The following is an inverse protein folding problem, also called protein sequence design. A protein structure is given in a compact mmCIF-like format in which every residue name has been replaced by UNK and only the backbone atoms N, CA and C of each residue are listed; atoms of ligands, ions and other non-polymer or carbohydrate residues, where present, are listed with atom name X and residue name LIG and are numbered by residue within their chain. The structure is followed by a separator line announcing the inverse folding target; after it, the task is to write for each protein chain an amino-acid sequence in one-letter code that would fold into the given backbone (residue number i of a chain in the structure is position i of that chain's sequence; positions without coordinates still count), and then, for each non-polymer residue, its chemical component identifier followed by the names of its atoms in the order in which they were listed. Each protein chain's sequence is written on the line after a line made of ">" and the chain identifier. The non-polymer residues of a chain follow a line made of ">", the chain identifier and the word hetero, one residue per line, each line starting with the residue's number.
data_IF_777856230639
#
_entry.id   IF_777856230639
#
_cell.length_a   1.000
_cell.length_b   1.000
_cell.length_c   1.000
_cell.angle_alpha   90.00
_cell.angle_beta   90.00
_cell.angle_gamma   90.00
#
_symmetry.space_group_name_H-M   'P 1'
#
loop_
_entity.id
_entity.type
_entity.pdbx_description
1 polymer ?
#
# COMPACT_ATOMS: atom_id res chain seq x y z
N UNK A 1 -2.27 32.20 -6.73
CA UNK A 1 -1.94 31.68 -5.27
C UNK A 1 -0.99 30.64 -4.87
N UNK A 2 0.20 30.71 -4.80
CA UNK A 2 0.84 29.50 -4.16
C UNK A 2 0.38 28.66 -3.24
N UNK A 3 -0.10 27.61 -3.37
CA UNK A 3 -0.33 26.52 -2.12
C UNK A 3 0.78 26.38 -1.72
N UNK A 4 0.59 26.62 -0.59
CA UNK A 4 2.22 26.34 0.48
C UNK A 4 2.34 24.87 1.51
N UNK A 5 2.71 23.96 -0.03
CA UNK A 5 2.95 22.60 0.04
C UNK A 5 3.19 22.52 1.57
N UNK A 6 2.80 21.55 2.46
CA UNK A 6 3.38 20.93 3.75
C UNK A 6 4.34 19.98 3.45
N UNK A 7 5.81 20.65 3.28
CA UNK A 7 6.99 19.65 2.91
C UNK A 7 7.14 18.41 4.22
N UNK A 8 6.35 18.47 5.79
CA UNK A 8 6.49 17.35 6.73
C UNK A 8 5.09 16.43 6.04
N UNK A 9 4.07 17.07 5.35
CA UNK A 9 2.95 15.79 4.80
C UNK A 9 3.54 14.99 3.54
N UNK A 10 4.13 15.80 2.91
CA UNK A 10 4.81 14.96 1.32
C UNK A 10 5.51 13.82 2.40
N UNK A 11 6.91 13.88 3.16
CA UNK A 11 7.57 13.51 3.72
C UNK A 11 6.71 12.32 4.32
N UNK A 12 6.02 12.55 4.90
CA UNK A 12 5.02 11.53 5.68
C UNK A 12 4.11 10.40 5.04
N UNK A 13 3.92 10.70 3.91
CA UNK A 13 3.14 10.22 3.18
C UNK A 13 3.80 9.21 2.20
N UNK A 14 4.65 9.81 1.76
CA UNK A 14 5.96 8.84 1.16
C UNK A 14 6.43 7.50 2.23
N UNK A 15 6.30 8.12 3.60
CA UNK A 15 6.39 7.51 4.30
C UNK A 15 5.89 6.06 5.20
N UNK A 16 4.75 6.15 4.45
CA UNK A 16 3.37 5.61 4.54
C UNK A 16 2.78 4.59 3.77
N UNK A 17 3.73 4.77 2.81
CA UNK A 17 3.75 3.85 1.28
C UNK A 17 4.92 3.06 1.22
N UNK A 18 5.39 3.28 1.91
CA UNK A 18 6.68 2.40 2.07
C UNK A 18 6.45 1.14 3.03
N UNK A 19 6.63 1.68 4.40
CA UNK A 19 5.59 1.66 5.53
C UNK A 19 4.82 0.01 5.17
N UNK A 20 3.44 0.35 4.36
CA UNK A 20 2.40 -0.15 4.22
C UNK A 20 2.98 -1.46 3.28
N UNK A 21 4.17 -1.21 2.33
CA UNK A 21 4.91 -2.20 1.22
C UNK A 21 5.32 -2.97 1.97
N UNK A 22 6.31 -2.57 3.14
CA UNK A 22 7.24 -3.52 3.72
C UNK A 22 6.14 -4.16 4.79
N UNK A 23 5.48 -3.92 5.20
CA UNK A 23 4.17 -4.58 6.13
C UNK A 23 3.72 -5.64 5.80
N UNK A 24 3.42 -5.40 4.47
CA UNK A 24 2.49 -6.34 3.80
C UNK A 24 3.45 -7.64 3.24
N UNK A 25 4.80 -7.43 2.98
CA UNK A 25 5.81 -8.36 2.55
C UNK A 25 6.60 -8.66 3.52
N UNK A 26 5.97 -8.39 5.11
CA UNK A 26 6.88 -9.22 6.33
C UNK A 26 5.76 -10.07 7.22
N UNK A 27 4.10 -9.23 6.47
CA UNK A 27 3.20 -10.34 7.55
C UNK A 27 2.87 -11.28 6.89
N UNK A 28 2.78 -11.70 5.38
CA UNK A 28 2.31 -12.82 5.28
C UNK A 28 3.11 -14.16 5.50
N UNK A 29 4.75 -13.86 5.84
CA UNK A 29 5.35 -14.84 6.10
C UNK A 29 4.85 -15.50 7.66
N UNK A 30 4.64 -14.90 8.29
CA UNK A 30 4.15 -15.39 9.96
C UNK A 30 2.80 -15.21 9.97
N UNK A 31 1.59 -15.17 9.52
CA UNK A 31 0.39 -15.26 8.94
C UNK A 31 0.12 -16.87 8.76
N UNK A 32 1.29 -16.76 7.61
CA UNK A 32 0.90 -18.21 7.40
C UNK A 32 1.05 -19.36 7.80
N UNK A 33 1.66 -19.35 9.14
CA UNK A 33 2.40 -20.72 9.82
C UNK A 33 0.62 -20.63 10.95
N UNK A 34 0.34 -19.83 10.47
CA UNK A 34 -1.17 -19.84 11.64
C UNK A 34 -2.75 -20.10 10.83
N UNK A 35 -2.15 -20.17 9.39
CA UNK A 35 -3.53 -20.16 8.39
C UNK A 35 -3.90 -21.06 8.59
N UNK A 36 -2.84 -21.99 8.24
CA UNK A 36 -2.90 -23.69 7.48
C UNK A 36 -3.43 -24.49 9.19
N UNK A 37 -3.43 -23.72 10.31
CA UNK A 37 -3.79 -24.51 11.61
C UNK A 37 -5.56 -24.31 11.38
N UNK A 38 -6.18 -23.21 10.63
CA UNK A 38 -7.78 -22.88 10.52
C UNK A 38 -8.05 -23.24 9.15
N UNK A 39 -7.18 -22.89 8.42
CA UNK A 39 -7.76 -23.37 6.60
C UNK A 39 -6.68 -24.12 6.38
N UNK A 40 -7.08 -25.92 6.00
CA UNK A 40 -6.27 -26.16 5.76
C UNK A 40 -5.52 -25.83 3.90
N UNK A 41 -4.56 -26.12 3.50
CA UNK A 41 -4.18 -25.95 2.39
C UNK A 41 -2.50 -26.71 2.18
N UNK A 42 -2.40 -27.11 0.99
CA UNK A 42 -1.22 -27.74 -0.02
C UNK A 42 -0.46 -26.40 0.25
N UNK A 43 0.80 -27.17 -0.01
CA UNK A 43 2.01 -26.23 -0.57
C UNK A 43 1.90 -25.87 -1.97
N UNK A 44 1.75 -26.17 -2.78
CA UNK A 44 0.78 -25.73 -3.81
C UNK A 44 0.27 -24.33 -3.84
N UNK A 45 -1.23 -24.63 -2.86
CA UNK A 45 -1.83 -23.59 -2.62
C UNK A 45 -1.41 -22.71 -1.77
N UNK A 46 -0.13 -22.45 -0.92
CA UNK A 46 0.32 -21.50 -0.49
C UNK A 46 1.19 -20.78 -1.14
N UNK A 47 1.89 -21.63 -2.37
CA UNK A 47 2.27 -20.86 -3.28
C UNK A 47 1.62 -19.62 -4.17
N UNK A 48 0.24 -20.26 -4.51
CA UNK A 48 -0.83 -19.30 -4.61
C UNK A 48 -1.46 -18.11 -3.92
N UNK A 49 -1.68 -18.17 -2.47
CA UNK A 49 -1.45 -17.11 -1.87
C UNK A 49 -0.56 -15.84 -1.94
N UNK A 50 0.57 -16.75 -2.30
CA UNK A 50 1.64 -15.95 -1.84
C UNK A 50 1.86 -14.91 -3.35
N UNK A 51 1.91 -15.64 -4.55
CA UNK A 51 2.02 -15.45 -5.93
C UNK A 51 1.02 -14.50 -6.14
N UNK A 52 -0.45 -14.49 -6.01
CA UNK A 52 -1.44 -14.00 -6.14
C UNK A 52 -1.42 -12.24 -5.76
N UNK A 53 -0.18 -11.66 -5.26
CA UNK A 53 -0.28 -10.61 -4.91
C UNK A 53 0.49 -9.67 -5.90
N UNK A 54 1.07 -10.92 -6.17
CA UNK A 54 2.68 -10.21 -7.47
C UNK A 54 1.97 -10.14 -8.82
N UNK A 55 0.89 -11.11 -8.92
CA UNK A 55 0.42 -10.85 -9.78
C UNK A 55 -0.68 -9.50 -10.12
N UNK A 56 -1.42 -9.70 -9.14
CA UNK A 56 -2.29 -7.69 -8.94
C UNK A 56 -1.19 -6.83 -8.68
N UNK A 57 -0.10 -6.75 -8.34
CA UNK A 57 0.94 -6.15 -8.52
C UNK A 57 1.10 -5.38 -9.87
N UNK A 58 1.11 -6.58 -10.53
CA UNK A 58 1.57 -6.22 -12.10
C UNK A 58 0.61 -5.22 -13.00
N UNK A 59 -0.75 -5.94 -12.58
CA UNK A 59 -2.05 -5.29 -13.20
C UNK A 59 -2.20 -3.53 -12.29
N UNK A 60 -2.05 -3.75 -11.18
CA UNK A 60 -2.07 -2.67 -10.27
C UNK A 60 -1.24 -1.05 -11.05
N UNK A 61 -0.04 -1.62 -11.30
CA UNK A 61 1.23 -0.68 -11.81
C UNK A 61 0.44 -0.26 -13.13
N UNK A 62 0.19 -1.53 -13.99
CA UNK A 62 0.25 -0.99 -15.23
C UNK A 62 -1.36 -0.03 -15.71
N UNK A 63 -2.17 -0.14 -14.46
CA UNK A 63 -3.49 0.54 -15.00
C UNK A 63 -3.51 1.35 -13.88
N UNK A 64 -2.38 1.63 -12.65
CA UNK A 64 -2.33 2.97 -12.16
C UNK A 64 -1.73 4.24 -12.96
N UNK A 65 -0.91 4.28 -13.77
CA UNK A 65 -0.27 5.68 -14.66
C UNK A 65 -1.55 6.06 -15.54
N UNK A 66 -1.76 5.24 -16.16
CA UNK A 66 -3.38 6.05 -17.13
C UNK A 66 -4.10 6.33 -16.54
N UNK A 67 -4.59 5.45 -15.53
CA UNK A 67 -6.25 6.47 -14.16
C UNK A 67 -5.05 7.52 -14.08
N UNK A 68 -3.80 7.65 -13.31
CA UNK A 68 -3.60 8.67 -12.46
C UNK A 68 -3.62 9.91 -14.05
N UNK A 69 -3.21 9.88 -14.68
CA UNK A 69 -3.07 10.72 -16.07
C UNK A 69 -4.51 11.36 -16.40
N UNK A 70 -5.91 10.30 -16.42
CA UNK A 70 -7.03 11.40 -15.94
C UNK A 70 -7.57 12.06 -14.90
N UNK A 71 -7.64 11.00 -13.78
CA UNK A 71 -8.30 11.54 -12.55
C UNK A 71 -7.66 12.15 -11.76
N UNK A 72 -6.51 12.50 -11.91
CA UNK A 72 -5.21 13.13 -11.32
C UNK A 72 -4.72 12.48 -9.94
N UNK A 73 -3.69 12.64 -9.68
CA UNK A 73 -2.59 11.67 -8.68
C UNK A 73 -3.39 11.73 -7.31
N UNK A 74 -3.49 12.73 -6.82
CA UNK A 74 -4.15 12.78 -5.53
C UNK A 74 -5.10 11.21 -5.87
N UNK A 75 -6.42 11.65 -6.30
CA UNK A 75 -7.77 10.73 -6.01
C UNK A 75 -6.89 9.46 -6.10
N UNK A 76 -6.38 9.07 -6.99
CA UNK A 76 -5.93 7.18 -7.48
C UNK A 76 -5.04 7.03 -6.22
N UNK A 77 -4.12 8.18 -5.23
CA UNK A 77 -3.54 7.30 -4.40
C UNK A 77 -4.60 7.50 -3.08
N UNK A 78 -5.29 8.07 -3.29
CA UNK A 78 -6.85 7.83 -2.14
C UNK A 78 -7.51 6.76 -2.74
N UNK A 79 -7.98 6.37 -4.10
CA UNK A 79 -8.13 4.65 -4.29
C UNK A 79 -7.37 3.80 -3.84
N UNK A 80 -6.40 4.10 -4.00
CA UNK A 80 -4.91 2.86 -3.40
C UNK A 80 -5.32 2.52 -1.97
N UNK A 81 -5.50 4.16 -1.59
CA UNK A 81 -5.80 4.00 -0.07
C UNK A 81 -6.62 2.85 0.37
N UNK A 82 -7.69 3.21 -0.29
CA UNK A 82 -9.16 2.44 -0.18
C UNK A 82 -9.08 0.56 -0.50
N UNK A 83 -8.76 0.81 -1.70
CA UNK A 83 -8.51 -0.80 -1.95
C UNK A 83 -7.41 -1.64 -1.22
N UNK A 84 -6.50 -0.76 -0.71
CA UNK A 84 -5.72 -1.48 0.40
C UNK A 84 -6.40 -1.85 1.63
N UNK A 85 -7.65 -0.69 2.16
CA UNK A 85 -8.18 -1.36 2.82
C UNK A 85 -9.04 -2.46 2.94
N UNK A 86 -9.66 -2.19 2.32
CA UNK A 86 -10.78 -3.64 1.73
C UNK A 86 -10.18 -4.84 1.39
N UNK A 87 -8.94 -5.16 1.09
CA UNK A 87 -7.99 -5.96 0.99
C UNK A 87 -7.21 -6.51 2.21
N UNK A 88 -7.14 -5.68 3.14
CA UNK A 88 -7.30 -6.00 4.64
C UNK A 88 -8.09 -6.72 5.06
N UNK A 89 -8.94 -6.29 5.41
CA UNK A 89 -10.31 -6.87 5.27
C UNK A 89 -10.95 -7.95 5.22
N UNK A 90 -10.83 -8.02 3.89
CA UNK A 90 -10.66 -9.19 2.98
C UNK A 90 -10.05 -10.40 3.11
N UNK A 91 -9.25 -9.81 3.69
CA UNK A 91 -7.79 -11.14 4.44
C UNK A 91 -8.18 -11.55 5.70
N UNK A 92 -8.53 -10.63 6.73
CA UNK A 92 -8.26 -10.47 8.17
C UNK A 92 -9.66 -11.34 8.23
N UNK A 93 -11.17 -10.76 7.39
CA UNK A 93 -12.20 -11.72 7.58
C UNK A 93 -12.56 -13.61 6.95
N UNK A 94 -11.44 -13.59 5.90
CA UNK A 94 -11.28 -14.72 5.28
C UNK A 94 -11.91 -15.98 5.88
N UNK A 95 -12.61 -16.68 5.59
CA UNK A 95 -13.42 -17.96 5.58
C UNK A 95 -13.13 -18.67 4.96
N UNK A 96 -12.06 -18.94 3.92
CA UNK A 96 -11.75 -20.07 2.76
C UNK A 96 -10.46 -19.34 2.35
N UNK A 97 -9.53 -20.42 1.58
CA UNK A 97 -8.40 -20.22 1.24
C UNK A 97 -8.72 -19.19 -0.47
N UNK A 98 -9.98 -19.48 -1.07
CA UNK A 98 -9.64 -18.83 -2.22
C UNK A 98 -10.28 -17.37 -1.73
N UNK A 99 -10.93 -16.88 -0.64
CA UNK A 99 -10.98 -15.35 -0.11
C UNK A 99 -9.26 -14.82 -0.09
N UNK A 100 -8.56 -16.02 0.54
CA UNK A 100 -7.36 -15.59 0.91
C UNK A 100 -6.45 -15.13 -0.53
N UNK A 101 -6.65 -15.62 -1.49
CA UNK A 101 -5.87 -15.66 -2.76
C UNK A 101 -6.26 -14.08 -3.52
N UNK A 102 -7.50 -14.13 -3.48
CA UNK A 102 -8.41 -12.48 -3.67
C UNK A 102 -8.73 -11.41 -2.88
N UNK A 103 -7.76 -11.44 -1.71
CA UNK A 103 -7.90 -10.41 -0.72
C UNK A 103 -6.26 -9.96 -0.75
N UNK A 104 -5.29 -10.76 -1.41
CA UNK A 104 -3.83 -11.32 -1.95
C UNK A 104 -3.73 -10.15 -3.18
N UNK A 105 -4.90 -11.11 -3.73
CA UNK A 105 -4.76 -9.87 -5.24
C UNK A 105 -4.98 -8.74 -5.28
N UNK A 106 -6.59 -8.44 -4.10
CA UNK A 106 -6.39 -6.89 -4.31
C UNK A 106 -5.28 -5.98 -3.61
N UNK A 107 -4.88 -6.89 -2.50
CA UNK A 107 -3.64 -5.95 -1.53
C UNK A 107 -2.57 -5.40 -3.29
N UNK A 108 -2.81 -6.68 -3.64
CA UNK A 108 -1.59 -6.50 -4.66
C UNK A 108 -1.39 -5.77 -5.64
N UNK A 109 -3.28 -5.37 -6.26
CA UNK A 109 -3.34 -3.98 -6.91
C UNK A 109 -2.75 -2.65 -6.42
N UNK A 110 -3.51 -2.75 -5.15
CA UNK A 110 -2.71 -1.38 -4.62
C UNK A 110 -1.26 -0.97 -4.09
N UNK A 111 -0.69 -2.25 -3.86
CA UNK A 111 0.48 -2.18 -3.91
C UNK A 111 1.33 -1.67 -4.88
N UNK A 112 0.97 -2.30 -6.35
CA UNK A 112 1.54 -2.30 -7.27
C UNK A 112 1.31 -0.62 -7.78
N UNK A 113 -0.13 -0.30 -7.45
CA UNK A 113 -0.10 1.30 -8.14
C UNK A 113 -0.06 1.71 -6.80
N UNK A 114 0.24 1.83 -5.69
CA UNK A 114 0.92 2.74 -4.87
C UNK A 114 2.74 3.27 -5.49
N UNK A 115 3.12 1.66 -5.43
CA UNK A 115 4.76 1.94 -6.08
C UNK A 115 5.29 2.47 -7.20
N UNK A 116 4.00 2.28 -8.14
CA UNK A 116 4.29 3.38 -9.61
C UNK A 116 3.64 4.67 -9.36
N UNK A 117 2.64 5.07 -8.26
CA UNK A 117 2.04 6.82 -8.55
C UNK A 117 3.16 7.46 -7.26
N UNK A 118 2.78 7.02 -5.80
CA UNK A 118 3.44 7.25 -4.96
C UNK A 118 4.75 7.92 -5.07
N UNK A 119 5.77 7.36 -6.01
CA UNK A 119 6.74 7.99 -5.83
C UNK A 119 6.80 9.54 -7.18
N UNK A 120 5.94 8.83 -8.15
CA UNK A 120 5.69 10.15 -9.08
C UNK A 120 5.03 11.18 -8.73
N UNK A 121 3.99 11.11 -7.65
CA UNK A 121 3.23 12.18 -7.10
C UNK A 121 4.03 13.10 -6.07
N UNK A 122 4.68 12.13 -5.04
CA UNK A 122 5.74 13.15 -4.33
C UNK A 122 6.64 13.45 -4.80
N UNK A 123 7.71 13.35 -6.24
CA UNK A 123 7.96 13.89 -7.02
C UNK A 123 7.81 15.11 -7.61
N UNK A 124 6.87 15.05 -7.82
CA UNK A 124 6.13 16.51 -8.35
C UNK A 124 5.72 17.39 -7.52
N UNK A 125 5.24 17.27 -6.56
CA UNK A 125 5.17 17.69 -4.93
C UNK A 125 6.37 18.46 -4.34
N UNK A 126 7.47 17.66 -4.52
CA UNK A 126 8.77 18.03 -4.08
C UNK A 126 9.36 18.81 -4.47
N UNK A 127 10.78 19.72 -3.86
CA UNK A 127 11.67 20.56 -4.63
C UNK A 127 12.56 19.69 -5.23
N UNK A 128 13.51 20.07 -6.18
CA UNK A 128 14.43 18.99 -7.10
C UNK A 128 15.79 18.44 -6.22
N UNK A 129 15.80 19.56 -4.34
CA UNK A 129 16.85 18.93 -3.42
C UNK A 129 16.21 18.28 -2.96
N UNK A 130 14.86 17.72 -2.79
CA UNK A 130 14.51 16.55 -1.67
C UNK A 130 14.40 15.27 -2.10
N UNK A 131 14.72 15.34 -3.61
CA UNK A 131 13.72 14.00 -4.12
C UNK A 131 14.73 13.10 -3.74
N UNK A 132 15.99 13.15 -3.70
CA UNK A 132 16.75 11.83 -3.20
C UNK A 132 17.22 11.19 -1.73
N UNK A 133 16.18 11.93 -1.02
CA UNK A 133 15.52 12.00 0.42
C UNK A 133 14.72 11.70 0.35
N UNK A 134 13.54 11.57 -0.14
CA UNK A 134 12.73 10.68 -0.69
C UNK A 134 12.67 9.52 -0.71
N UNK A 135 13.62 9.75 -1.63
CA UNK A 135 13.87 8.10 -2.33
C UNK A 135 14.42 7.18 -1.54
N UNK A 136 15.06 7.94 -0.22
CA UNK A 136 16.00 6.56 0.76
C UNK A 136 15.21 6.81 1.78
N UNK A 137 14.12 7.58 2.18
CA UNK A 137 13.22 7.93 3.10
C UNK A 137 12.24 6.59 2.55
N UNK A 138 11.50 6.59 1.28
CA UNK A 138 10.63 5.35 1.07
C UNK A 138 11.49 3.92 1.26
N UNK A 139 12.61 3.65 0.95
CA UNK A 139 13.59 2.63 0.96
C UNK A 139 13.75 2.10 2.56
N UNK A 140 13.79 3.13 3.54
CA UNK A 140 13.86 3.02 5.18
C UNK A 140 12.60 2.45 5.37
N UNK A 141 12.00 3.46 5.26
CA UNK A 141 10.07 2.88 5.14
C UNK A 141 9.70 1.45 4.99
N UNK A 142 10.18 0.60 3.84
CA UNK A 142 9.48 -0.34 3.30
C UNK A 142 10.96 -1.54 4.86
N UNK A 143 11.72 -1.24 5.06
CA UNK A 143 12.31 -1.76 6.00
C UNK A 143 12.00 -2.05 7.47
N UNK A 144 11.45 -0.78 7.49
CA UNK A 144 10.73 -0.94 8.93
C UNK A 144 9.40 -0.81 9.03
N UNK A 145 8.65 -0.91 8.06
CA UNK A 145 7.15 -1.75 7.94
C UNK A 145 7.79 -3.38 7.66
N UNK A 146 8.42 -3.87 7.27
CA UNK A 146 8.75 -5.69 7.27
C UNK A 146 9.11 -6.04 8.74
N UNK A 147 10.04 -4.91 9.38
CA UNK A 147 10.31 -4.96 10.88
C UNK A 147 9.06 -4.88 11.99
N UNK A 148 8.49 -3.98 11.32
CA UNK A 148 7.32 -3.76 12.20
C UNK A 148 5.84 -5.17 11.64
N UNK A 149 5.89 -5.63 10.67
CA UNK A 149 5.36 -6.63 10.76
C UNK A 149 5.71 -8.09 11.10
N UNK A 150 7.16 -8.17 11.47
CA UNK A 150 7.52 -9.01 12.52
C UNK A 150 7.38 -8.89 13.83
N UNK A 151 7.67 -8.02 14.89
CA UNK A 151 7.04 -7.70 15.49
C UNK A 151 5.67 -7.54 16.10
N UNK A 152 4.58 -7.56 15.27
CA UNK A 152 2.97 -7.87 14.87
C UNK A 152 2.87 -9.63 15.24
N UNK A 153 3.83 -10.31 14.77
CA UNK A 153 3.56 -11.36 14.16
C UNK A 153 3.95 -11.90 15.48
N UNK A 154 4.94 -11.38 16.01
CA UNK A 154 5.44 -12.02 17.27
C UNK A 154 5.01 -12.22 18.90
N UNK A 155 3.72 -10.76 18.35
CA UNK A 155 2.86 -10.47 19.58
C UNK A 155 1.84 -10.90 19.47
N UNK A 156 1.42 -11.43 18.49
CA UNK A 156 0.28 -12.18 17.88
C UNK A 156 0.00 -13.45 18.15
N UNK A 157 1.45 -14.19 17.86
CA UNK A 157 1.61 -15.90 18.08
C UNK A 157 1.41 -16.12 19.34
N UNK A 158 0.53 -15.80 20.47
CA UNK A 158 0.62 -16.56 21.21
C UNK A 158 -1.00 -16.78 21.14
N UNK A 159 -1.47 -16.00 20.42
CA UNK A 159 -2.92 -16.13 20.64
C UNK A 159 -3.71 -17.11 18.96
N UNK A 160 -2.22 -17.06 18.07
CA UNK A 160 -2.86 -17.97 16.66
C UNK A 160 -3.30 -16.28 15.66
N UNK A 161 -3.18 -15.37 16.35
CA UNK A 161 -3.60 -14.21 16.04
C UNK A 161 -3.44 -13.44 14.26
N UNK A 162 -3.95 -14.32 13.16
CA UNK A 162 -3.08 -14.03 12.17
C UNK A 162 -3.84 -13.23 11.46
N UNK A 163 -5.59 -13.50 11.52
CA UNK A 163 -6.47 -12.32 11.04
C UNK A 163 -6.18 -10.79 11.59
N UNK A 164 -5.55 -10.79 12.90
CA UNK A 164 -5.19 -9.37 13.11
C UNK A 164 -3.66 -9.30 12.93
N UNK A 165 -2.67 -9.73 12.53
CA UNK A 165 -1.53 -9.34 11.88
C UNK A 165 -2.21 -9.40 10.92
N UNK A 166 -2.92 -9.54 9.80
CA UNK A 166 -3.13 -9.01 8.26
C UNK A 166 -4.35 -7.88 8.76
N UNK A 167 -5.26 -7.76 9.32
CA UNK A 167 -5.58 -6.88 9.75
C UNK A 167 -5.50 -5.54 9.85
N UNK A 168 -4.19 -5.02 10.83
CA UNK A 168 -3.88 -3.98 11.47
C UNK A 168 -2.83 -3.76 10.40
N UNK A 169 -3.07 -3.88 8.97
CA UNK A 169 -2.54 -3.06 8.00
C UNK A 169 -3.54 -1.91 7.62
N UNK A 170 -4.55 -2.02 7.98
CA UNK A 170 -6.11 -1.02 7.81
C UNK A 170 -5.62 0.22 8.93
N UNK A 171 -4.93 0.14 9.81
CA UNK A 171 -4.72 1.40 10.47
C UNK A 171 -3.93 2.25 9.62
N UNK A 172 -2.40 2.03 9.02
CA UNK A 172 -1.87 2.83 8.36
C UNK A 172 -2.19 3.22 7.07
N UNK A 173 -3.24 2.47 6.42
CA UNK A 173 -3.57 2.50 5.18
C UNK A 173 -5.17 3.54 5.68
N UNK A 174 -5.44 3.66 6.74
CA UNK A 174 -6.56 4.68 6.72
C UNK A 174 -5.58 6.41 7.04
N UNK A 175 -4.52 5.74 7.73
CA UNK A 175 -3.67 7.06 8.00
C UNK A 175 -2.87 7.81 6.75
N UNK A 176 -2.89 6.98 5.56
CA UNK A 176 -2.53 7.32 4.61
C UNK A 176 -3.72 7.94 3.67
N UNK A 177 -4.73 7.43 3.73
CA UNK A 177 -6.22 7.65 3.46
C UNK A 177 -6.61 9.02 3.66
N UNK A 178 -6.34 9.01 5.17
CA UNK A 178 -6.51 10.76 5.93
C UNK A 178 -5.95 11.70 5.50
N UNK A 179 -4.48 11.70 5.32
CA UNK A 179 -3.09 12.40 4.93
C UNK A 179 -3.44 12.79 3.80
N UNK A 180 -3.71 11.86 2.83
CA UNK A 180 -3.98 12.42 0.94
C UNK A 180 -5.01 13.25 1.07
N UNK A 181 -6.04 13.36 1.86
CA UNK A 181 -7.49 14.14 2.14
C UNK A 181 -7.05 15.37 2.11
N UNK A 182 -6.15 15.79 3.05
CA UNK A 182 -5.38 16.90 3.13
C UNK A 182 -4.22 17.63 2.25
N UNK A 183 -3.98 16.80 1.05
CA UNK A 183 -3.15 17.41 0.24
C UNK A 183 -3.44 17.69 -0.88
N UNK A 184 -2.91 18.86 -1.92
CA UNK A 184 -3.30 19.32 -2.77
C UNK A 184 -3.28 18.44 -3.85
N UNK A 185 -3.70 18.49 -5.07
CA UNK A 185 -3.25 18.12 -6.83
C UNK A 185 -2.09 18.11 -6.96
N UNK A 186 -1.85 17.12 -7.61
CA UNK A 186 0.01 17.84 -8.38
C UNK A 186 -0.07 19.21 -9.10
N UNK A 187 0.89 19.78 -9.09
CA UNK A 187 0.74 21.21 -10.08
C UNK A 187 1.36 20.80 -11.46
N UNK A 188 1.79 20.15 -11.71
CA UNK A 188 2.18 19.17 -12.93
C UNK A 188 0.75 18.82 -13.32
N UNK A 189 0.09 17.99 -13.42
CA UNK A 189 -1.29 17.70 -13.56
C UNK A 189 -2.17 18.50 -13.55
N UNK A 190 -2.38 19.86 -12.81
CA UNK A 190 -3.36 20.90 -13.20
C UNK A 190 -2.97 21.68 -14.13
N UNK A 191 -1.78 21.89 -14.15
CA UNK A 191 -1.46 22.93 -15.33
C UNK A 191 -1.14 21.72 -16.75
N UNK A 192 -1.19 20.76 -16.72
CA UNK A 192 -1.72 19.55 -18.27
C UNK A 192 -3.14 19.83 -18.50
N UNK A 193 -4.16 19.89 -17.50
CA UNK A 193 -5.72 20.05 -17.61
C UNK A 193 -6.05 21.46 -17.95
N UNK A 194 -4.75 22.59 -17.63
CA UNK A 194 -5.70 23.79 -17.85
C UNK A 194 -5.77 24.31 -19.47
N UNK A 195 -4.82 23.80 -19.85
CA UNK A 195 -4.39 23.92 -21.31
C UNK A 195 -5.25 23.56 -22.18
N UNK A 196 -6.12 22.59 -21.65
CA UNK A 196 -7.51 21.63 -22.80
C UNK A 196 -8.90 22.31 -22.73
N UNK A 197 -8.96 23.49 -21.66
CA UNK A 197 -9.90 24.50 -21.35
C UNK A 197 -9.84 25.95 -22.02
#
# INVERSE_FOLDING_TARGET
>A
MGVKINKKLIFFLGALGGLLYGYDMGVISGALLFIKNDIPYSSWTEGFIVSAMLIGAIFGSGVSGPVSDRLGRRRVVSIIAIIYIVGALILALAPTVSVLIIGRFIIGLAVGGSTAIVPVYLSEMAPTEHRGSLSSLNQLMITIGILSSYLVNYAFTPIEGWRWMLGLAVVPSLILLIGVAFMPESPRWLLEHRSEQ
#
